data_IF_929514371728
#
_entry.id   IF_929514371728
#
_cell.length_a   1.000
_cell.length_b   1.000
_cell.length_c   1.000
_cell.angle_alpha   90.00
_cell.angle_beta   90.00
_cell.angle_gamma   90.00
#
_symmetry.space_group_name_H-M   'P 1'
#
loop_
_entity.id
_entity.type
_entity.pdbx_description
1 polymer ?
#
# COMPACT_ATOMS: atom_id res chain seq x y z
N UNK A 1 1.17 -8.55 -30.42
CA UNK A 1 0.64 -8.85 -29.31
C UNK A 1 1.82 -8.71 -28.46
N UNK A 2 2.42 -8.00 -28.12
CA UNK A 2 3.28 -7.89 -26.74
C UNK A 2 3.35 -8.98 -25.51
N UNK A 3 4.39 -9.88 -25.54
CA UNK A 3 4.25 -11.30 -24.75
C UNK A 3 3.97 -10.41 -23.03
N UNK A 4 3.58 -11.01 -22.11
CA UNK A 4 3.52 -10.81 -20.81
C UNK A 4 5.02 -11.23 -20.33
N UNK A 5 5.39 -10.06 -20.01
CA UNK A 5 7.21 -10.21 -19.60
C UNK A 5 7.91 -9.37 -20.51
N UNK A 6 7.56 -8.58 -21.77
CA UNK A 6 8.72 -8.11 -22.56
C UNK A 6 8.24 -6.64 -22.16
N UNK A 7 9.07 -5.95 -21.04
CA UNK A 7 8.49 -4.35 -20.69
C UNK A 7 8.22 -3.36 -21.54
N UNK A 8 7.79 -2.18 -21.36
CA UNK A 8 7.44 -1.00 -21.47
C UNK A 8 8.57 -0.71 -21.88
N UNK A 9 8.90 -0.21 -23.10
CA UNK A 9 10.56 0.22 -24.05
C UNK A 9 10.00 2.36 -24.41
N UNK A 10 10.84 2.43 -24.45
CA UNK A 10 10.77 4.38 -24.52
C UNK A 10 10.05 4.16 -25.82
N UNK A 11 10.22 3.50 -26.66
CA UNK A 11 9.77 3.59 -28.43
C UNK A 11 7.98 2.98 -28.30
N UNK A 12 8.04 2.40 -26.99
CA UNK A 12 6.28 2.23 -27.05
C UNK A 12 5.43 3.33 -26.88
N UNK A 13 5.74 4.26 -25.86
CA UNK A 13 5.28 5.63 -25.63
C UNK A 13 5.32 6.80 -26.98
N UNK A 14 6.89 6.63 -27.25
CA UNK A 14 6.53 7.35 -28.73
C UNK A 14 5.81 7.11 -29.72
N UNK A 15 5.40 5.88 -29.82
CA UNK A 15 4.28 5.35 -31.16
C UNK A 15 2.98 5.55 -30.43
N UNK A 16 2.85 5.42 -29.55
CA UNK A 16 1.85 5.79 -28.78
C UNK A 16 1.41 7.14 -29.26
N UNK A 17 1.89 8.01 -28.64
CA UNK A 17 2.06 9.31 -28.82
C UNK A 17 2.03 9.67 -29.63
N UNK A 18 3.14 9.17 -31.27
CA UNK A 18 2.45 9.46 -32.22
C UNK A 18 1.28 8.75 -33.08
N UNK A 19 0.72 8.01 -32.42
CA UNK A 19 -0.35 7.78 -33.10
C UNK A 19 -1.59 8.79 -32.81
N UNK A 20 -1.58 9.12 -31.35
CA UNK A 20 -2.46 10.00 -30.45
C UNK A 20 -2.35 11.06 -31.64
N UNK A 21 -0.92 11.60 -32.17
CA UNK A 21 -1.09 13.06 -32.76
C UNK A 21 -1.88 12.80 -34.45
N UNK A 22 -1.48 11.84 -34.63
CA UNK A 22 -2.05 11.56 -35.95
C UNK A 22 -3.65 11.19 -35.91
N UNK A 23 -3.85 10.55 -34.88
CA UNK A 23 -5.87 10.50 -34.99
C UNK A 23 -6.68 11.43 -34.08
N UNK A 24 -5.88 12.19 -33.26
CA UNK A 24 -6.73 13.29 -32.59
C UNK A 24 -7.26 14.22 -33.37
N UNK A 25 -8.50 14.99 -33.22
CA UNK A 25 -9.60 15.36 -33.82
C UNK A 25 -8.46 17.22 -34.07
N UNK A 26 -8.47 17.44 -34.77
CA UNK A 26 -7.76 19.42 -35.14
C UNK A 26 -8.91 20.02 -34.06
N UNK A 27 -8.16 20.86 -33.37
CA UNK A 27 -8.77 21.46 -32.28
C UNK A 27 -9.16 21.05 -30.82
N UNK A 28 -9.26 19.90 -31.20
CA UNK A 28 -9.27 18.77 -29.45
C UNK A 28 -8.20 18.27 -28.82
N UNK A 29 -7.02 18.83 -29.23
CA UNK A 29 -5.94 17.64 -28.99
C UNK A 29 -4.64 19.21 -28.53
N UNK A 30 -4.02 19.00 -27.20
CA UNK A 30 -2.91 19.71 -27.01
C UNK A 30 -2.09 18.70 -26.19
N UNK A 31 -1.32 19.20 -26.89
CA UNK A 31 0.29 18.56 -26.61
C UNK A 31 0.98 19.88 -25.66
N UNK A 32 1.55 19.27 -24.48
CA UNK A 32 1.92 20.57 -23.32
C UNK A 32 3.56 19.59 -22.78
N UNK A 33 3.97 20.60 -22.61
CA UNK A 33 5.30 20.16 -21.28
C UNK A 33 4.98 20.47 -20.09
N UNK A 34 4.65 19.66 -18.99
CA UNK A 34 4.21 20.43 -17.90
C UNK A 34 4.70 20.98 -16.86
N UNK A 35 6.30 21.11 -17.24
CA UNK A 35 7.19 22.53 -17.02
C UNK A 35 7.04 24.00 -17.80
N UNK A 36 5.58 23.92 -18.77
CA UNK A 36 4.81 25.24 -18.86
C UNK A 36 4.09 25.86 -18.20
N UNK A 37 3.61 25.23 -17.23
CA UNK A 37 2.62 25.36 -15.95
C UNK A 37 0.69 25.22 -16.62
N UNK A 38 0.07 26.36 -15.59
CA UNK A 38 -1.16 26.33 -16.57
C UNK A 38 -1.88 26.62 -17.83
N UNK A 39 -0.39 27.54 -18.36
CA UNK A 39 -0.83 28.73 -19.44
C UNK A 39 -1.56 28.08 -20.67
N UNK A 40 -0.53 26.85 -21.20
CA UNK A 40 -1.08 26.24 -22.43
C UNK A 40 -2.75 25.73 -21.81
N UNK A 41 -2.73 25.29 -20.90
CA UNK A 41 -3.83 24.50 -20.63
C UNK A 41 -4.78 25.47 -20.39
N UNK A 42 -5.08 26.64 -19.84
CA UNK A 42 -6.13 27.58 -19.50
C UNK A 42 -6.07 28.03 -20.93
N UNK A 43 -5.20 28.56 -21.71
CA UNK A 43 -5.69 28.83 -23.27
C UNK A 43 -6.38 27.88 -23.89
N UNK A 44 -6.14 26.96 -24.00
CA UNK A 44 -6.92 25.66 -25.01
C UNK A 44 -7.76 25.80 -24.17
N UNK A 45 -8.19 25.39 -22.94
CA UNK A 45 -9.39 25.51 -22.33
C UNK A 45 -10.57 27.08 -22.28
N UNK A 46 -9.73 27.60 -22.91
CA UNK A 46 -10.52 29.15 -22.73
C UNK A 46 -10.73 29.47 -21.29
N UNK A 47 -10.27 29.02 -20.40
CA UNK A 47 -10.69 29.54 -18.72
C UNK A 47 -9.46 30.77 -18.56
N UNK A 48 -9.73 31.44 -17.58
CA UNK A 48 -8.44 31.95 -16.36
C UNK A 48 -7.49 31.39 -15.80
N UNK A 49 -6.11 31.64 -16.35
CA UNK A 49 -5.39 31.19 -15.44
C UNK A 49 -5.35 30.93 -14.08
N UNK A 50 -5.16 29.81 -13.13
CA UNK A 50 -5.58 29.78 -11.51
C UNK A 50 -4.20 30.74 -11.00
N UNK A 51 -4.68 31.64 -9.93
CA UNK A 51 -3.85 31.89 -9.01
C UNK A 51 -3.32 30.97 -7.87
N UNK A 52 -2.40 30.14 -8.45
CA UNK A 52 -2.17 28.83 -7.75
C UNK A 52 -1.05 28.48 -8.34
N UNK A 53 0.32 27.55 -7.98
CA UNK A 53 1.44 26.73 -8.64
C UNK A 53 0.77 25.65 -9.31
N UNK A 54 1.36 25.12 -10.28
CA UNK A 54 0.81 23.77 -11.39
C UNK A 54 1.34 22.80 -10.31
N UNK A 55 0.19 22.05 -10.01
CA UNK A 55 0.62 21.00 -9.08
C UNK A 55 1.57 20.09 -9.32
N UNK A 56 2.13 19.73 -8.35
CA UNK A 56 3.52 18.69 -8.78
C UNK A 56 2.88 17.37 -7.43
N UNK A 57 2.06 16.30 -8.08
CA UNK A 57 2.63 15.22 -6.89
C UNK A 57 2.81 13.94 -8.01
N UNK A 58 2.81 12.97 -7.31
CA UNK A 58 3.56 11.77 -7.15
C UNK A 58 4.14 11.76 -8.41
N UNK A 59 5.72 12.49 -7.89
CA UNK A 59 7.16 12.43 -8.30
C UNK A 59 7.75 11.12 -8.04
N UNK A 60 8.74 10.69 -8.31
CA UNK A 60 9.68 9.67 -8.03
C UNK A 60 9.94 9.72 -6.62
N UNK A 61 10.74 10.72 -6.16
CA UNK A 61 10.82 11.00 -4.61
C UNK A 61 10.20 10.53 -3.90
N UNK A 62 8.72 10.90 -4.13
CA UNK A 62 7.48 10.81 -2.91
C UNK A 62 7.18 9.43 -2.99
N UNK A 63 7.21 8.63 -3.80
CA UNK A 63 6.85 7.35 -4.49
C UNK A 63 8.30 6.40 -3.67
N UNK A 64 9.34 7.03 -4.03
CA UNK A 64 10.53 6.21 -3.15
C UNK A 64 10.25 6.34 -1.75
N UNK A 65 9.93 7.65 -0.86
CA UNK A 65 9.73 8.02 0.55
C UNK A 65 8.75 6.89 0.88
N UNK A 66 7.88 6.52 0.10
CA UNK A 66 6.30 5.72 0.17
C UNK A 66 7.04 4.18 0.40
N UNK A 67 7.42 4.02 -0.56
CA UNK A 67 8.15 2.87 -0.71
C UNK A 67 9.41 2.00 0.69
N UNK A 68 9.56 3.19 0.99
CA UNK A 68 10.85 2.86 2.15
C UNK A 68 10.17 2.62 3.44
N UNK A 69 9.04 3.68 3.34
CA UNK A 69 8.38 3.30 4.70
C UNK A 69 7.88 2.01 4.89
N UNK A 70 6.87 1.59 3.81
CA UNK A 70 5.89 0.47 3.26
C UNK A 70 7.19 -1.16 4.09
N UNK A 71 8.34 -0.86 3.32
CA UNK A 71 8.90 -1.90 3.39
C UNK A 71 9.61 -2.28 4.87
N UNK A 72 10.28 -0.91 5.51
CA UNK A 72 10.85 -1.16 6.87
C UNK A 72 9.95 -1.42 7.81
N UNK A 73 8.14 -1.02 7.86
CA UNK A 73 7.48 -1.51 8.26
C UNK A 73 6.82 -2.69 8.73
N UNK A 74 6.81 -3.46 6.70
CA UNK A 74 6.92 -5.15 6.82
C UNK A 74 7.62 -5.58 7.23
N UNK A 75 9.38 -4.88 7.08
CA UNK A 75 10.06 -5.92 7.62
C UNK A 75 10.52 -6.00 9.13
N UNK A 76 10.00 -4.69 10.00
CA UNK A 76 10.02 -4.91 11.43
C UNK A 76 8.84 -5.64 11.79
N UNK A 77 7.56 -6.02 11.36
CA UNK A 77 6.60 -6.72 11.20
C UNK A 77 7.04 -8.29 11.30
N UNK A 78 7.59 -8.54 10.08
CA UNK A 78 7.99 -10.06 10.19
C UNK A 78 8.97 -10.57 10.52
N UNK A 79 9.95 -9.46 11.45
CA UNK A 79 10.94 -9.74 12.48
C UNK A 79 10.35 -9.88 13.73
N UNK A 80 8.93 -9.16 14.12
CA UNK A 80 8.64 -9.71 15.16
C UNK A 80 7.99 -10.35 15.51
N UNK A 81 7.08 -11.45 13.94
CA UNK A 81 6.94 -12.30 14.41
C UNK A 81 7.44 -13.69 14.27
N UNK A 82 8.75 -13.48 13.57
CA UNK A 82 9.77 -14.12 13.44
C UNK A 82 10.32 -14.98 15.01
N UNK A 83 10.24 -13.65 15.65
CA UNK A 83 10.82 -13.52 16.95
C UNK A 83 10.35 -14.10 17.69
N UNK A 84 9.03 -14.09 18.03
CA UNK A 84 7.90 -14.26 18.42
C UNK A 84 7.99 -16.05 18.34
N UNK A 85 8.09 -16.38 17.35
CA UNK A 85 7.87 -17.77 17.06
C UNK A 85 8.95 -18.41 17.30
N UNK A 86 10.04 -17.84 17.10
CA UNK A 86 11.46 -18.31 17.65
C UNK A 86 11.70 -18.61 19.46
N UNK A 87 10.93 -17.51 20.23
CA UNK A 87 11.14 -17.98 21.63
C UNK A 87 9.93 -18.52 22.17
N UNK A 88 8.64 -18.67 21.15
CA UNK A 88 7.76 -19.82 21.76
C UNK A 88 8.35 -21.15 21.46
N UNK A 89 8.76 -21.65 20.14
CA UNK A 89 9.62 -22.71 20.24
C UNK A 89 11.00 -22.88 21.19
N UNK A 90 11.96 -22.46 21.27
CA UNK A 90 13.11 -22.47 22.30
C UNK A 90 12.44 -22.57 23.37
N UNK A 91 11.26 -22.01 23.93
CA UNK A 91 10.45 -22.25 25.19
C UNK A 91 9.72 -23.61 25.10
N UNK A 92 9.17 -24.04 24.49
CA UNK A 92 8.83 -25.19 24.32
C UNK A 92 9.63 -26.51 24.38
N UNK A 93 10.52 -26.34 23.77
CA UNK A 93 12.12 -27.22 22.95
C UNK A 93 12.65 -27.27 25.17
N UNK A 94 12.63 -26.46 25.67
CA UNK A 94 13.39 -26.55 27.31
C UNK A 94 12.16 -26.94 27.71
N UNK A 95 11.08 -26.85 27.75
CA UNK A 95 9.96 -27.46 28.86
C UNK A 95 10.09 -28.72 28.40
N UNK A 96 10.09 -29.50 27.31
CA UNK A 96 10.21 -30.97 26.90
C UNK A 96 11.52 -31.82 27.44
N UNK A 97 12.53 -30.97 27.10
CA UNK A 97 13.73 -31.62 27.67
C UNK A 97 14.47 -31.48 28.95
N UNK A 98 13.29 -31.08 29.79
CA UNK A 98 13.64 -31.12 31.21
C UNK A 98 12.47 -31.84 31.62
N UNK A 99 12.13 -33.01 30.73
CA UNK A 99 11.97 -34.62 31.78
C UNK A 99 10.72 -33.92 32.30
N UNK A 100 9.33 -32.51 32.47
CA UNK A 100 8.66 -32.49 32.67
C UNK A 100 7.05 -33.26 32.29
N UNK A 101 6.83 -34.64 31.97
CA UNK A 101 5.88 -35.75 31.44
C UNK A 101 4.75 -35.41 32.08
N UNK A 102 3.91 -34.67 31.75
CA UNK A 102 2.79 -35.18 32.44
C UNK A 102 1.53 -33.84 33.05
N UNK A 103 2.16 -32.48 32.25
CA UNK A 103 1.72 -31.11 32.79
C UNK A 103 0.61 -30.28 31.87
N UNK A 104 0.71 -30.75 30.30
CA UNK A 104 0.53 -29.87 29.06
C UNK A 104 -0.85 -29.59 28.55
N UNK A 105 -1.48 -31.00 28.74
CA UNK A 105 -2.93 -31.49 28.26
C UNK A 105 -4.12 -31.04 29.42
N UNK A 106 -3.75 -31.01 30.98
CA UNK A 106 -4.57 -30.80 31.68
C UNK A 106 -4.95 -29.28 31.27
N UNK A 107 -4.79 -28.23 30.64
CA UNK A 107 -4.57 -26.74 31.12
C UNK A 107 -5.77 -26.42 29.62
N UNK A 108 -5.89 -27.17 28.06
CA UNK A 108 -6.52 -27.03 27.36
C UNK A 108 -7.97 -27.60 27.44
N UNK A 109 -8.09 -28.65 28.70
CA UNK A 109 -9.31 -29.49 28.91
C UNK A 109 -10.61 -28.56 29.89
N UNK A 110 -9.72 -27.25 30.97
CA UNK A 110 -10.63 -27.11 31.54
C UNK A 110 -11.04 -25.64 30.54
N UNK A 111 -10.44 -24.49 29.89
CA UNK A 111 -11.19 -23.85 28.87
C UNK A 111 -12.94 -24.27 28.44
N UNK A 112 -12.54 -25.47 28.11
CA UNK A 112 -13.65 -26.19 27.37
C UNK A 112 -14.91 -26.23 27.41
N UNK A 113 -14.71 -26.40 29.27
CA UNK A 113 -15.84 -26.47 30.38
C UNK A 113 -16.53 -25.42 30.62
N UNK A 114 -16.01 -24.38 30.18
CA UNK A 114 -16.25 -22.88 31.01
C UNK A 114 -16.73 -21.66 30.43
N UNK A 115 -16.18 -21.65 28.68
CA UNK A 115 -16.73 -20.93 27.76
C UNK A 115 -17.79 -20.27 27.11
N UNK A 116 -19.19 -20.79 27.99
CA UNK A 116 -20.12 -20.94 27.96
C UNK A 116 -21.31 -19.53 28.16
N UNK A 117 -20.03 -18.51 28.33
CA UNK A 117 -20.01 -16.93 29.35
C UNK A 117 -19.38 -16.02 29.02
N UNK A 118 -19.43 -15.48 27.83
CA UNK A 118 -18.59 -14.34 27.52
C UNK A 118 -17.98 -14.00 25.88
N UNK A 119 -19.57 -13.61 25.05
CA UNK A 119 -18.71 -12.41 23.85
C UNK A 119 -18.27 -11.47 23.77
N UNK A 120 -17.63 -11.27 22.86
CA UNK A 120 -16.50 -9.97 22.07
C UNK A 120 -15.77 -9.94 22.38
N UNK A 121 -14.63 -10.55 21.53
CA UNK A 121 -12.57 -10.16 21.50
C UNK A 121 -12.69 -9.97 20.24
N UNK A 122 -13.80 -9.45 19.04
CA UNK A 122 -12.87 -9.76 17.70
C UNK A 122 -12.92 -8.07 16.91
N UNK A 123 -13.42 -6.90 18.13
CA UNK A 123 -13.23 -5.96 17.45
C UNK A 123 -12.42 -4.75 17.63
N UNK A 124 -11.04 -5.02 17.73
CA UNK A 124 -10.31 -3.89 18.23
C UNK A 124 -9.33 -4.00 16.90
N UNK A 125 -9.39 -4.68 16.13
CA UNK A 125 -8.47 -4.72 14.90
C UNK A 125 -9.01 -4.03 13.33
N UNK A 126 -10.25 -3.57 13.44
CA UNK A 126 -11.10 -3.37 12.59
C UNK A 126 -11.17 -1.40 12.73
N UNK A 127 -11.21 -0.82 13.89
CA UNK A 127 -11.40 0.55 14.30
C UNK A 127 -10.33 1.73 13.91
N UNK A 128 -8.57 0.60 13.70
CA UNK A 128 -7.96 1.63 13.43
C UNK A 128 -7.43 2.34 12.37
N UNK A 129 -8.26 1.01 10.47
CA UNK A 129 -8.41 1.14 9.75
C UNK A 129 -8.90 2.40 9.15
N UNK A 130 -10.27 2.29 9.14
CA UNK A 130 -11.40 3.09 8.75
C UNK A 130 -11.44 4.60 9.34
N UNK A 131 -10.31 5.10 10.31
CA UNK A 131 -10.37 6.13 10.76
C UNK A 131 -9.28 7.34 10.16
N UNK A 132 -8.74 6.74 9.15
CA UNK A 132 -7.76 6.75 8.90
C UNK A 132 -7.98 7.88 7.30
N UNK A 133 -8.95 7.18 6.52
CA UNK A 133 -9.31 7.00 5.25
C UNK A 133 -10.82 8.59 5.81
N UNK A 134 -11.52 8.44 6.80
CA UNK A 134 -12.32 9.63 6.73
C UNK A 134 -11.46 11.41 6.94
N UNK A 135 -10.22 11.06 7.44
CA UNK A 135 -9.63 12.31 7.58
C UNK A 135 -8.82 12.86 6.10
N UNK A 136 -9.02 12.03 4.73
CA UNK A 136 -8.19 11.72 3.92
C UNK A 136 -9.26 12.59 2.79
N UNK A 137 -10.86 12.73 3.29
CA UNK A 137 -11.93 13.33 2.42
C UNK A 137 -12.11 15.05 2.62
N UNK A 138 -11.73 15.32 4.12
CA UNK A 138 -12.13 16.70 3.95
C UNK A 138 -10.72 17.38 3.94
N UNK A 139 -10.05 17.56 2.89
CA UNK A 139 -8.71 18.22 2.78
C UNK A 139 -8.65 18.46 0.77
#
# INVERSE_FOLDING_TARGET
MTRIGEGFTPEMLDKHNDWVRQHAPPGRFLEMDLHEGWKPLADFLGVPVPDMPFPRANDAAEADAVARRVLLTAGLSWAAILAAAGVAAWQAYHQLSKGHGGGALSSLGGWMRGGAQRGGFYLILFSSISRTSERARER
#
